data_IF_452908115542
#
_entry.id   IF_452908115542
#
_cell.length_a   1.000
_cell.length_b   1.000
_cell.length_c   1.000
_cell.angle_alpha   90.00
_cell.angle_beta   90.00
_cell.angle_gamma   90.00
#
_symmetry.space_group_name_H-M   'P 1'
#
loop_
_entity.id
_entity.type
_entity.pdbx_description
1 polymer ?
#
# COMPACT_ATOMS: atom_id res chain seq x y z
N UNK A 1 -19.50 -78.30 59.59
CA UNK A 1 -20.22 -78.09 58.36
C UNK A 1 -18.76 -76.83 58.16
N UNK A 2 -17.74 -77.44 57.32
CA UNK A 2 -16.71 -76.97 57.09
C UNK A 2 -17.07 -75.99 55.54
N UNK A 3 -16.89 -74.92 55.32
CA UNK A 3 -17.14 -73.99 53.92
C UNK A 3 -15.50 -73.21 53.61
N UNK A 4 -15.36 -73.61 52.55
CA UNK A 4 -14.00 -73.08 52.32
C UNK A 4 -13.89 -71.86 51.39
N UNK A 5 -12.84 -71.42 51.83
CA UNK A 5 -12.18 -69.97 51.44
C UNK A 5 -11.85 -69.97 50.20
N UNK A 6 -12.15 -68.92 48.90
CA UNK A 6 -11.76 -69.05 47.36
C UNK A 6 -11.09 -67.85 47.60
N UNK A 7 -9.89 -67.30 46.86
CA UNK A 7 -9.25 -66.08 46.82
C UNK A 7 -9.66 -65.51 45.15
N UNK A 8 -9.12 -64.15 45.53
CA UNK A 8 -9.67 -62.81 44.73
C UNK A 8 -9.21 -63.17 43.51
N UNK A 9 -9.48 -62.32 42.77
CA UNK A 9 -9.04 -61.86 41.55
C UNK A 9 -9.13 -60.79 41.19
N UNK A 10 -8.05 -60.00 40.83
CA UNK A 10 -7.31 -58.50 40.98
C UNK A 10 -8.27 -58.39 39.80
N UNK A 11 -8.70 -56.53 39.42
CA UNK A 11 -8.83 -56.15 38.51
C UNK A 11 -8.01 -55.33 37.63
N UNK A 12 -7.86 -55.76 36.17
CA UNK A 12 -7.11 -54.80 35.58
C UNK A 12 -6.87 -53.60 35.13
N UNK A 13 -5.78 -52.84 35.83
CA UNK A 13 -6.16 -51.66 35.07
C UNK A 13 -6.47 -51.21 33.45
N UNK A 14 -7.36 -50.75 33.49
CA UNK A 14 -7.98 -50.41 32.37
C UNK A 14 -6.68 -49.12 31.64
N UNK A 15 -6.55 -49.28 30.06
CA UNK A 15 -5.89 -48.53 28.96
C UNK A 15 -6.55 -47.12 29.37
N UNK A 16 -5.72 -46.02 29.91
CA UNK A 16 -6.45 -44.68 29.31
C UNK A 16 -6.35 -44.43 27.94
N UNK A 17 -7.07 -44.27 27.31
CA UNK A 17 -7.12 -43.61 25.87
C UNK A 17 -6.33 -42.47 25.56
N UNK A 18 -5.39 -42.85 24.37
CA UNK A 18 -4.72 -41.87 24.08
C UNK A 18 -5.15 -40.58 23.60
N UNK A 19 -4.74 -39.65 23.81
CA UNK A 19 -5.46 -38.12 23.26
C UNK A 19 -5.63 -38.44 21.60
N UNK A 20 -6.68 -38.01 21.30
CA UNK A 20 -6.90 -37.92 19.88
C UNK A 20 -6.26 -36.31 19.60
N UNK A 21 -5.25 -36.50 18.60
CA UNK A 21 -4.73 -35.44 18.23
C UNK A 21 -6.40 -34.47 17.34
N UNK A 22 -6.84 -33.60 18.21
CA UNK A 22 -7.58 -33.04 17.51
C UNK A 22 -7.20 -32.29 16.32
N UNK A 23 -7.81 -32.22 15.32
CA UNK A 23 -7.37 -31.43 14.06
C UNK A 23 -7.83 -29.74 14.65
N UNK A 24 -6.48 -29.05 15.05
CA UNK A 24 -6.25 -27.55 15.50
C UNK A 24 -7.00 -26.68 14.33
N UNK A 25 -8.13 -26.55 14.27
CA UNK A 25 -9.07 -25.91 13.50
C UNK A 25 -8.44 -24.41 14.43
N UNK A 26 -7.93 -23.40 14.27
CA UNK A 26 -8.17 -22.14 14.69
C UNK A 26 -9.76 -21.93 15.27
N UNK A 27 -9.52 -21.92 15.97
CA UNK A 27 -10.91 -21.47 16.95
C UNK A 27 -10.72 -19.96 17.41
N UNK A 28 -10.53 -18.99 17.13
CA UNK A 28 -10.58 -17.60 17.95
C UNK A 28 -11.09 -17.77 19.07
N UNK A 29 -10.34 -17.39 20.83
CA UNK A 29 -10.92 -17.42 21.78
C UNK A 29 -10.80 -16.24 22.54
N UNK A 30 -11.73 -15.86 23.30
CA UNK A 30 -11.18 -14.79 24.25
C UNK A 30 -12.14 -13.55 23.49
N UNK A 31 -11.34 -12.55 23.59
CA UNK A 31 -11.87 -11.05 22.91
C UNK A 31 -11.78 -11.07 21.33
N UNK A 32 -10.92 -12.00 20.63
CA UNK A 32 -11.15 -12.10 19.17
C UNK A 32 -12.23 -12.47 18.46
N UNK A 33 -12.81 -13.11 19.52
CA UNK A 33 -13.79 -14.10 18.89
C UNK A 33 -15.00 -13.25 19.02
N UNK A 34 -15.03 -12.40 20.35
CA UNK A 34 -16.33 -11.35 20.66
C UNK A 34 -16.54 -10.55 19.53
N UNK A 35 -14.97 -9.76 19.24
CA UNK A 35 -14.72 -8.69 18.50
C UNK A 35 -15.21 -9.36 16.90
N UNK A 36 -14.73 -10.57 16.23
CA UNK A 36 -15.55 -10.95 15.29
C UNK A 36 -17.18 -11.22 15.20
N UNK A 37 -17.59 -11.52 16.45
CA UNK A 37 -19.04 -11.87 16.30
C UNK A 37 -20.12 -10.53 16.36
N UNK A 38 -19.25 -9.58 17.11
CA UNK A 38 -19.71 -8.06 17.39
C UNK A 38 -19.75 -7.86 15.60
N UNK A 39 -18.97 -7.74 15.13
CA UNK A 39 -18.56 -7.11 13.67
C UNK A 39 -18.88 -7.87 12.45
N UNK A 40 -19.40 -9.54 12.73
CA UNK A 40 -19.75 -10.33 11.81
C UNK A 40 -20.05 -9.48 10.15
N UNK A 41 -21.70 -9.02 10.45
CA UNK A 41 -21.95 -8.67 9.40
C UNK A 41 -21.21 -7.90 8.42
N UNK A 42 -20.50 -6.61 9.46
CA UNK A 42 -20.11 -5.58 8.43
C UNK A 42 -18.24 -6.35 7.98
N UNK A 43 -17.95 -7.40 8.60
CA UNK A 43 -16.48 -8.46 8.09
C UNK A 43 -17.13 -9.09 6.87
N UNK A 44 -18.01 -9.66 6.90
CA UNK A 44 -18.75 -10.55 5.41
C UNK A 44 -19.10 -9.51 4.64
N UNK A 45 -19.91 -8.50 4.61
CA UNK A 45 -19.87 -7.22 3.26
C UNK A 45 -18.36 -6.98 3.05
N UNK A 46 -17.37 -6.63 3.80
CA UNK A 46 -15.95 -5.86 3.30
C UNK A 46 -15.75 -7.80 2.46
N UNK A 47 -15.35 -8.62 2.99
CA UNK A 47 -15.34 -10.03 2.80
C UNK A 47 -15.72 -9.94 1.57
N UNK A 48 -17.14 -9.63 0.76
CA UNK A 48 -17.69 -10.02 -0.25
C UNK A 48 -17.05 -8.72 -1.33
N UNK A 49 -17.14 -7.50 -0.55
CA UNK A 49 -16.58 -6.35 -1.74
C UNK A 49 -15.07 -7.18 -2.06
N UNK A 50 -14.50 -7.30 -0.92
CA UNK A 50 -12.75 -7.10 -1.04
C UNK A 50 -12.85 -8.60 -2.87
N UNK A 51 -14.05 -9.65 -2.26
CA UNK A 51 -13.92 -10.93 -3.07
C UNK A 51 -14.11 -10.68 -4.27
N UNK A 52 -15.59 -9.77 -4.39
CA UNK A 52 -15.72 -8.93 -5.76
C UNK A 52 -14.68 -7.97 -6.70
N UNK A 53 -13.89 -7.45 -5.68
CA UNK A 53 -12.52 -6.14 -6.60
C UNK A 53 -11.44 -7.13 -6.93
N UNK A 54 -10.99 -8.34 -6.24
CA UNK A 54 -10.16 -9.17 -6.12
C UNK A 54 -10.53 -9.87 -7.85
N UNK A 55 -11.82 -10.13 -8.07
CA UNK A 55 -12.03 -10.93 -9.37
C UNK A 55 -12.26 -10.28 -10.32
N UNK A 56 -12.75 -8.74 -10.04
CA UNK A 56 -12.77 -7.88 -10.99
C UNK A 56 -11.61 -7.44 -12.04
N UNK A 57 -10.51 -7.45 -11.01
CA UNK A 57 -9.53 -7.03 -11.48
C UNK A 57 -8.72 -8.18 -12.14
N UNK A 58 -8.61 -9.23 -11.48
CA UNK A 58 -8.31 -10.61 -11.99
C UNK A 58 -8.99 -10.72 -13.66
N UNK A 59 -10.24 -10.74 -13.61
CA UNK A 59 -11.10 -10.57 -14.82
C UNK A 59 -10.34 -9.23 -15.90
N UNK A 60 -10.56 -8.29 -15.45
CA UNK A 60 -9.54 -6.66 -15.93
C UNK A 60 -8.28 -7.48 -16.22
N UNK A 61 -7.80 -7.65 -15.68
CA UNK A 61 -6.08 -8.37 -16.22
C UNK A 61 -6.25 -9.29 -17.09
N UNK A 62 -6.97 -10.13 -17.20
CA UNK A 62 -6.98 -11.24 -17.85
C UNK A 62 -7.64 -10.64 -19.66
N UNK A 63 -8.34 -9.72 -19.66
CA UNK A 63 -9.04 -9.06 -20.65
C UNK A 63 -7.96 -8.44 -21.41
N UNK A 64 -7.50 -7.49 -20.47
CA UNK A 64 -6.58 -6.53 -20.80
C UNK A 64 -4.79 -7.19 -21.65
N UNK A 65 -4.68 -8.15 -21.28
CA UNK A 65 -3.64 -9.42 -22.08
C UNK A 65 -3.78 -9.92 -23.69
N UNK A 66 -5.18 -10.44 -22.97
CA UNK A 66 -6.09 -11.47 -24.01
C UNK A 66 -5.98 -10.09 -25.31
N UNK A 67 -6.64 -8.96 -24.86
CA UNK A 67 -6.88 -8.29 -26.04
C UNK A 67 -5.78 -7.48 -26.58
N UNK A 68 -4.55 -6.97 -25.70
CA UNK A 68 -3.11 -6.83 -26.17
C UNK A 68 -2.54 -7.87 -27.18
N UNK A 69 -2.13 -9.04 -26.85
CA UNK A 69 -1.73 -9.89 -27.70
C UNK A 69 -2.54 -10.14 -29.27
N UNK A 70 -3.88 -10.21 -28.57
CA UNK A 70 -4.63 -10.76 -29.91
C UNK A 70 -4.39 -9.07 -31.07
N UNK A 71 -4.16 -8.31 -30.63
CA UNK A 71 -3.60 -6.76 -31.20
C UNK A 71 -1.96 -6.58 -31.85
N UNK A 72 -1.38 -7.75 -30.94
CA UNK A 72 -0.11 -7.55 -30.85
C UNK A 72 0.53 -6.20 -30.27
N UNK A 73 -0.16 -5.95 -29.72
CA UNK A 73 0.15 -4.71 -28.53
C UNK A 73 1.79 -4.41 -28.49
N UNK A 74 2.18 -5.16 -27.72
CA UNK A 74 3.67 -5.83 -26.93
C UNK A 74 4.74 -5.66 -28.67
N UNK A 75 4.26 -6.12 -29.69
CA UNK A 75 5.31 -6.36 -30.92
C UNK A 75 5.11 -3.97 -31.75
N UNK A 76 4.47 -4.32 -31.98
CA UNK A 76 3.73 -2.83 -32.61
C UNK A 76 4.32 -1.97 -31.98
N UNK A 77 3.78 -2.18 -30.90
CA UNK A 77 3.98 -0.72 -30.02
C UNK A 77 5.03 -0.75 -28.76
N UNK A 78 6.05 -1.38 -29.35
CA UNK A 78 7.32 -1.73 -28.50
C UNK A 78 8.46 -0.29 -28.38
N UNK A 79 7.94 1.01 -29.66
CA UNK A 79 8.93 1.68 -29.39
C UNK A 79 8.56 2.96 -28.31
N UNK A 80 7.40 3.83 -28.86
CA UNK A 80 6.92 5.15 -28.41
C UNK A 80 5.01 4.58 -28.31
N UNK A 81 4.96 4.03 -27.29
CA UNK A 81 3.51 3.12 -27.74
C UNK A 81 2.42 4.34 -26.86
N UNK A 82 2.67 5.42 -26.77
CA UNK A 82 1.69 6.96 -26.71
C UNK A 82 1.39 7.13 -28.38
N UNK A 83 2.54 7.21 -29.26
CA UNK A 83 2.55 7.78 -30.47
C UNK A 83 2.40 6.37 -31.24
N UNK A 84 1.93 5.28 -31.41
CA UNK A 84 1.20 4.53 -31.43
C UNK A 84 -0.57 4.03 -31.36
N UNK A 85 -0.51 4.66 -30.44
CA UNK A 85 -2.08 4.82 -29.84
C UNK A 85 -2.88 5.95 -30.73
N UNK A 86 -1.93 6.72 -30.70
CA UNK A 86 -2.54 8.56 -31.77
C UNK A 86 -2.18 7.96 -33.04
N UNK A 87 -1.24 7.54 -34.02
CA UNK A 87 -1.68 6.90 -35.25
C UNK A 87 -2.32 5.87 -35.68
N UNK A 88 -2.58 4.86 -34.37
CA UNK A 88 -2.68 3.10 -35.02
C UNK A 88 -4.28 2.93 -34.06
N UNK A 89 -5.33 2.63 -34.88
CA UNK A 89 -6.60 2.80 -34.55
C UNK A 89 -7.00 1.80 -33.51
N UNK A 90 -6.14 -0.01 -33.55
CA UNK A 90 -6.43 -0.73 -32.92
C UNK A 90 -5.70 -0.28 -31.17
N UNK A 91 -4.84 0.23 -31.37
CA UNK A 91 -4.53 0.79 -30.01
C UNK A 91 -4.82 1.90 -29.39
N UNK A 92 -5.20 2.60 -30.40
CA UNK A 92 -6.29 3.91 -29.97
C UNK A 92 -7.92 3.50 -29.27
N UNK A 93 -8.49 2.46 -29.74
CA UNK A 93 -9.18 1.05 -29.41
C UNK A 93 -9.09 0.66 -28.05
N UNK A 94 -8.03 0.42 -27.95
CA UNK A 94 -7.61 -0.86 -26.95
C UNK A 94 -7.41 0.39 -25.76
N UNK A 95 -7.19 1.76 -25.96
CA UNK A 95 -6.85 2.90 -24.89
C UNK A 95 -7.83 3.10 -24.35
N UNK A 96 -9.30 3.29 -24.93
CA UNK A 96 -10.20 3.56 -25.18
C UNK A 96 -11.35 3.10 -24.07
N UNK A 97 -11.04 1.16 -25.04
CA UNK A 97 -11.74 0.59 -24.16
C UNK A 97 -11.17 0.53 -22.37
N UNK A 98 -10.06 0.15 -22.32
CA UNK A 98 -9.16 -0.30 -21.00
C UNK A 98 -8.90 1.05 -20.02
N UNK A 99 -8.38 2.26 -20.79
CA UNK A 99 -7.64 3.11 -19.76
C UNK A 99 -8.40 3.90 -18.74
N UNK A 100 -9.86 3.97 -18.73
CA UNK A 100 -10.53 4.46 -17.40
C UNK A 100 -10.69 3.63 -16.52
N UNK A 101 -10.82 2.15 -17.34
CA UNK A 101 -10.71 0.60 -15.89
C UNK A 101 -9.90 0.85 -15.35
N UNK A 102 -8.51 0.81 -15.93
CA UNK A 102 -7.13 0.51 -15.16
C UNK A 102 -7.20 1.86 -14.31
N UNK A 103 -7.27 3.27 -14.50
CA UNK A 103 -6.93 4.43 -13.89
C UNK A 103 -8.17 4.44 -12.36
N UNK A 104 -9.27 4.31 -12.88
CA UNK A 104 -10.02 3.65 -11.73
C UNK A 104 -10.06 2.62 -10.97
N UNK A 105 -9.54 1.85 -11.25
CA UNK A 105 -9.22 0.90 -10.56
C UNK A 105 -8.09 1.30 -9.33
N UNK A 106 -7.10 2.12 -10.17
CA UNK A 106 -5.54 2.50 -9.46
C UNK A 106 -6.10 3.43 -8.32
N UNK A 107 -7.00 4.10 -8.44
CA UNK A 107 -7.37 4.97 -7.42
C UNK A 107 -8.15 4.32 -6.47
N UNK A 108 -9.00 3.09 -6.64
CA UNK A 108 -9.13 2.07 -5.94
C UNK A 108 -8.09 1.71 -4.83
N UNK A 109 -7.82 1.19 -5.39
CA UNK A 109 -6.53 0.31 -4.65
C UNK A 109 -5.51 1.54 -4.25
N UNK A 110 -5.58 2.50 -4.51
CA UNK A 110 -4.70 3.74 -3.54
C UNK A 110 -5.85 3.71 -2.08
N UNK A 111 -6.87 4.18 -2.52
CA UNK A 111 -7.44 5.45 -1.29
C UNK A 111 -8.85 4.47 -0.66
N UNK A 112 -9.18 3.13 -1.38
CA UNK A 112 -10.11 2.52 -0.45
C UNK A 112 -9.48 2.10 0.66
N UNK A 113 -7.99 1.29 0.62
CA UNK A 113 -7.04 0.35 1.80
C UNK A 113 -6.88 1.55 2.28
N UNK A 114 -6.36 3.09 1.90
CA UNK A 114 -6.02 4.19 2.89
C UNK A 114 -7.22 4.86 3.86
N UNK A 115 -8.56 4.74 3.71
CA UNK A 115 -9.33 5.27 3.96
C UNK A 115 -10.04 4.16 4.98
N UNK A 116 -9.97 2.97 4.89
CA UNK A 116 -10.67 2.00 5.41
C UNK A 116 -9.20 1.75 6.71
N UNK A 117 -7.91 2.09 6.56
CA UNK A 117 -7.20 2.37 7.39
C UNK A 117 -7.41 3.73 8.21
N UNK A 118 -7.31 4.61 7.94
CA UNK A 118 -7.73 6.27 8.90
C UNK A 118 -9.31 5.83 9.42
N UNK A 119 -10.43 5.27 8.87
CA UNK A 119 -11.25 5.58 9.72
C UNK A 119 -11.76 4.53 10.59
N UNK A 120 -11.44 3.19 10.17
CA UNK A 120 -11.62 1.86 11.34
C UNK A 120 -10.93 1.96 12.56
N UNK A 121 -9.58 1.76 12.74
CA UNK A 121 -9.58 2.07 14.51
C UNK A 121 -9.23 2.89 15.16
N UNK A 122 -9.41 4.76 14.57
CA UNK A 122 -9.68 5.64 15.12
C UNK A 122 -10.82 5.78 15.73
N UNK A 123 -12.10 5.54 14.61
CA UNK A 123 -13.53 5.51 15.47
C UNK A 123 -13.78 4.12 16.38
N UNK A 124 -13.11 2.97 15.99
CA UNK A 124 -13.57 1.94 16.92
C UNK A 124 -12.51 2.26 18.51
N UNK A 125 -12.07 2.79 18.75
CA UNK A 125 -11.18 2.99 19.80
C UNK A 125 -11.77 4.43 20.29
N UNK A 126 -11.93 5.11 19.53
CA UNK A 126 -12.32 6.46 20.22
C UNK A 126 -14.14 6.51 20.57
N UNK A 127 -14.67 5.82 20.12
CA UNK A 127 -15.92 5.60 20.59
C UNK A 127 -16.55 4.92 21.72
N UNK A 128 -15.34 3.82 22.09
CA UNK A 128 -15.53 2.62 23.46
C UNK A 128 -14.80 3.68 24.29
N UNK A 129 -13.91 5.14 24.41
CA UNK A 129 -12.89 6.01 24.99
C UNK A 129 -14.41 7.36 25.60
N UNK A 130 -15.37 6.95 24.48
CA UNK A 130 -16.07 8.12 24.50
C UNK A 130 -17.18 7.46 25.37
N UNK A 131 -17.69 6.69 24.77
CA UNK A 131 -18.93 5.99 25.63
C UNK A 131 -18.54 5.31 26.99
N UNK A 132 -17.16 5.36 27.38
CA UNK A 132 -16.53 4.60 28.81
C UNK A 132 -16.50 3.14 28.87
N UNK A 133 -17.23 2.58 27.52
CA UNK A 133 -17.27 0.97 28.03
C UNK A 133 -15.75 0.26 28.07
N UNK A 134 -14.45 0.93 27.50
CA UNK A 134 -13.69 -0.05 28.17
C UNK A 134 -13.33 0.01 29.04
N UNK A 135 -13.53 0.70 30.59
CA UNK A 135 -13.93 0.60 32.13
C UNK A 135 -14.07 -1.17 32.10
N UNK A 136 -15.24 -1.05 31.87
CA UNK A 136 -15.62 -2.59 32.09
C UNK A 136 -14.79 -3.43 31.23
N UNK A 137 -14.35 -3.59 29.92
CA UNK A 137 -13.45 -4.32 29.29
C UNK A 137 -12.70 -4.67 30.10
N UNK A 138 -11.64 -3.60 30.96
CA UNK A 138 -10.27 -3.57 31.70
C UNK A 138 -10.65 -4.18 33.30
N UNK A 139 -12.05 -4.29 33.42
CA UNK A 139 -11.89 -5.07 35.20
C UNK A 139 -12.38 -6.34 34.87
N UNK A 140 -12.97 -6.77 33.36
CA UNK A 140 -12.98 -8.09 33.21
C UNK A 140 -12.14 -9.22 32.66
N UNK A 141 -10.85 -9.04 32.83
CA UNK A 141 -9.55 -9.94 32.94
C UNK A 141 -8.93 -9.33 31.56
N UNK A 142 -8.88 -8.42 31.03
CA UNK A 142 -7.90 -7.78 29.88
C UNK A 142 -7.10 -6.66 30.29
N UNK A 143 -6.12 -7.10 30.43
CA UNK A 143 -4.95 -5.92 30.25
C UNK A 143 -5.12 -4.88 29.50
N UNK A 144 -5.21 -3.25 29.78
CA UNK A 144 -5.14 -2.42 28.76
C UNK A 144 -4.06 -2.12 27.69
N UNK A 145 -3.28 -3.29 27.70
CA UNK A 145 -2.34 -3.53 25.91
C UNK A 145 -2.91 -4.08 25.62
N UNK A 146 -3.10 -5.56 26.33
CA UNK A 146 -4.26 -6.41 25.44
C UNK A 146 -5.53 -6.10 24.65
N UNK A 147 -6.45 -5.07 25.09
CA UNK A 147 -7.20 -5.08 24.67
C UNK A 147 -7.43 -3.85 23.52
N UNK A 148 -5.77 -3.05 23.65
CA UNK A 148 -6.17 -2.48 22.37
C UNK A 148 -5.48 -3.49 21.12
N UNK A 149 -4.39 -4.07 21.38
CA UNK A 149 -3.74 -4.92 20.63
C UNK A 149 -4.94 -5.81 20.03
N UNK A 150 -5.46 -6.20 20.79
CA UNK A 150 -6.67 -6.77 19.74
C UNK A 150 -7.38 -6.63 18.99
N UNK A 151 -7.80 -5.36 19.68
CA UNK A 151 -8.58 -4.27 18.43
C UNK A 151 -7.86 -3.88 17.02
N UNK A 152 -6.16 -3.65 17.37
CA UNK A 152 -5.65 -3.46 16.00
C UNK A 152 -4.82 -4.92 15.08
N UNK A 153 -5.20 -5.98 15.50
CA UNK A 153 -4.93 -7.06 15.47
C UNK A 153 -5.75 -7.90 13.91
N UNK A 154 -7.06 -7.59 14.14
CA UNK A 154 -8.10 -7.56 12.96
C UNK A 154 -7.91 -6.77 11.83
N UNK A 155 -8.20 -5.77 12.09
CA UNK A 155 -7.98 -4.97 10.80
C UNK A 155 -6.51 -4.59 10.00
N UNK A 156 -5.58 -4.88 10.76
CA UNK A 156 -4.29 -5.06 10.56
C UNK A 156 -3.62 -6.36 9.39
N UNK A 157 -4.41 -7.63 9.93
CA UNK A 157 -4.15 -8.86 9.30
C UNK A 157 -5.04 -8.51 8.18
N UNK A 158 -6.58 -7.94 8.00
CA UNK A 158 -7.01 -7.75 6.84
C UNK A 158 -6.38 -6.99 6.08
N UNK A 159 -5.92 -5.75 6.38
CA UNK A 159 -5.06 -5.09 5.32
C UNK A 159 -4.22 -5.75 4.92
N UNK A 160 -2.83 -6.46 5.72
CA UNK A 160 -1.89 -6.89 5.11
C UNK A 160 -2.03 -7.89 3.99
N UNK A 161 -3.25 -8.79 4.36
CA UNK A 161 -3.65 -9.77 3.21
C UNK A 161 -4.74 -9.16 2.04
N UNK A 162 -5.17 -8.61 2.28
CA UNK A 162 -6.99 -7.98 1.46
C UNK A 162 -6.09 -6.91 0.85
N UNK A 163 -5.00 -6.08 0.81
CA UNK A 163 -4.28 -4.91 0.52
C UNK A 163 -3.17 -5.12 -0.45
N UNK A 164 -2.74 -6.26 0.02
CA UNK A 164 -1.58 -7.18 -0.74
C UNK A 164 -1.99 -8.06 -1.89
N UNK A 165 -3.20 -8.44 -1.82
CA UNK A 165 -3.80 -8.65 -2.95
C UNK A 165 -4.26 -8.00 -3.94
N UNK A 166 -4.93 -6.81 -3.75
CA UNK A 166 -5.77 -6.04 -4.44
C UNK A 166 -4.19 -5.80 -5.29
N UNK A 167 -3.27 -4.98 -4.27
CA UNK A 167 -1.82 -4.07 -5.02
C UNK A 167 -1.01 -5.38 -6.03
N UNK A 168 -1.13 -6.65 -5.53
CA UNK A 168 -0.77 -7.60 -6.36
C UNK A 168 -1.26 -7.59 -7.98
N UNK A 169 -2.45 -7.79 -7.99
CA UNK A 169 -3.49 -7.94 -9.16
C UNK A 169 -3.15 -6.77 -9.37
N UNK A 170 -3.38 -5.73 -9.27
CA UNK A 170 -3.49 -4.43 -9.83
C UNK A 170 -2.02 -3.86 -10.56
N UNK A 171 -0.96 -4.11 -9.98
CA UNK A 171 0.23 -4.23 -10.18
C UNK A 171 0.82 -5.11 -11.87
N UNK A 172 -0.14 -6.81 -11.57
CA UNK A 172 -0.17 -7.85 -12.71
C UNK A 172 -1.20 -6.64 -13.88
N UNK A 173 -1.95 -6.24 -13.86
CA UNK A 173 -2.98 -5.50 -14.82
C UNK A 173 -2.53 -4.42 -15.30
N UNK A 174 -1.40 -3.28 -14.83
CA UNK A 174 -0.98 -2.71 -14.77
C UNK A 174 0.49 -2.58 -15.83
N UNK A 175 1.06 -3.77 -15.68
CA UNK A 175 1.97 -4.45 -16.39
C UNK A 175 1.67 -5.32 -17.52
N UNK A 176 0.02 -5.18 -17.94
CA UNK A 176 -0.20 -6.15 -18.90
C UNK A 176 0.09 -5.80 -20.39
N UNK A 177 0.45 -3.91 -20.74
CA UNK A 177 0.86 -3.75 -21.81
C UNK A 177 1.85 -2.85 -21.88
N UNK A 178 3.01 -2.22 -22.70
CA UNK A 178 3.88 -1.13 -23.19
C UNK A 178 3.41 0.07 -21.84
N UNK A 179 4.57 0.70 -21.32
CA UNK A 179 3.84 1.94 -20.59
C UNK A 179 4.20 3.15 -21.72
N UNK A 180 2.99 3.81 -21.04
CA UNK A 180 2.36 4.94 -21.61
C UNK A 180 1.36 4.51 -22.83
N UNK A 181 1.14 3.23 -22.95
CA UNK A 181 -0.05 3.09 -23.67
C UNK A 181 -1.39 3.09 -23.37
N UNK A 182 -1.60 3.39 -21.74
CA UNK A 182 -2.77 3.58 -21.22
C UNK A 182 -2.63 4.90 -20.06
N UNK A 183 -3.60 5.94 -20.02
CA UNK A 183 -3.50 6.87 -19.52
C UNK A 183 -3.17 7.04 -17.55
N UNK A 184 -1.66 7.26 -17.50
CA UNK A 184 -1.34 7.42 -16.01
C UNK A 184 -0.54 6.53 -15.89
N UNK A 185 -0.11 5.50 -16.85
CA UNK A 185 0.51 4.38 -16.61
C UNK A 185 1.97 4.39 -16.80
N UNK A 186 2.27 5.43 -16.24
CA UNK A 186 4.03 5.66 -16.09
C UNK A 186 3.83 5.61 -14.29
N UNK A 187 5.00 4.70 -14.04
CA UNK A 187 4.91 4.00 -12.65
C UNK A 187 5.45 5.23 -11.47
N UNK A 188 6.06 6.72 -11.77
CA UNK A 188 5.57 7.37 -10.72
C UNK A 188 4.35 8.46 -10.91
N UNK A 189 3.36 7.80 -11.77
CA UNK A 189 2.15 8.55 -11.59
C UNK A 189 1.26 7.64 -11.20
N UNK A 190 1.67 6.21 -10.71
CA UNK A 190 0.85 5.20 -10.31
C UNK A 190 1.70 4.84 -9.45
N UNK A 191 2.93 5.65 -8.80
CA UNK A 191 3.55 5.00 -7.63
C UNK A 191 2.55 4.38 -6.37
N UNK A 192 1.34 5.19 -5.78
CA UNK A 192 0.95 4.98 -4.46
C UNK A 192 0.05 3.89 -5.14
N UNK A 193 -0.23 3.46 -5.83
CA UNK A 193 -1.05 2.18 -6.24
C UNK A 193 -0.52 0.62 -6.60
N UNK A 194 0.94 0.72 -6.89
CA UNK A 194 1.79 -0.12 -7.05
C UNK A 194 2.52 -0.55 -5.85
N UNK A 195 2.48 -2.23 -6.00
CA UNK A 195 3.55 -2.39 -5.28
C UNK A 195 3.59 -2.89 -3.58
N UNK A 196 4.57 -2.14 -2.81
CA UNK A 196 4.15 -2.07 -1.15
C UNK A 196 3.48 -1.05 -0.66
N UNK A 197 3.27 0.08 -1.93
CA UNK A 197 2.63 1.09 -1.30
C UNK A 197 1.32 1.04 -0.66
N UNK A 198 0.24 0.72 -0.81
CA UNK A 198 -1.39 0.56 -0.72
C UNK A 198 -0.63 -0.06 1.02
N UNK A 199 -0.37 -1.24 1.11
CA UNK A 199 0.22 -1.56 2.53
C UNK A 199 0.21 -0.76 3.17
N UNK A 200 1.53 -0.09 3.13
CA UNK A 200 1.93 0.87 4.17
C UNK A 200 1.29 1.98 4.47
N UNK A 201 0.37 2.17 3.29
CA UNK A 201 -0.04 3.79 3.34
C UNK A 201 -1.70 3.01 4.56
N UNK A 202 -2.02 1.90 4.01
CA UNK A 202 -3.08 1.36 5.17
C UNK A 202 -2.92 1.39 6.44
N UNK A 203 -1.58 0.66 6.61
CA UNK A 203 -1.31 0.12 8.12
C UNK A 203 -0.86 1.42 9.23
N UNK A 204 -0.26 2.35 8.16
CA UNK A 204 0.12 3.65 8.52
C UNK A 204 -1.29 4.49 9.14
N UNK A 205 -2.20 4.49 8.83
CA UNK A 205 -3.91 5.08 8.79
C UNK A 205 -4.12 4.22 9.66
N UNK A 206 -4.51 2.98 9.87
CA UNK A 206 -4.48 2.36 11.24
C UNK A 206 -3.68 2.49 12.49
N UNK A 207 -2.74 2.61 12.12
CA UNK A 207 -1.82 3.16 13.84
C UNK A 207 -2.19 4.41 14.04
N UNK A 208 -1.93 5.57 12.81
CA UNK A 208 -2.05 7.19 13.53
C UNK A 208 -3.41 6.82 13.81
N UNK A 209 -4.81 6.31 13.34
CA UNK A 209 -6.18 6.31 13.72
C UNK A 209 -6.59 6.25 15.28
N UNK A 210 -5.79 5.13 15.52
CA UNK A 210 -5.60 4.35 16.92
C UNK A 210 -4.67 5.73 17.61
N UNK A 211 -3.84 5.84 17.24
CA UNK A 211 -3.31 6.85 18.40
C UNK A 211 -4.02 8.11 18.41
N UNK A 212 -4.31 8.81 17.30
CA UNK A 212 -5.61 10.03 17.56
C UNK A 212 -6.68 9.80 18.34
N UNK A 213 -7.06 8.08 18.38
CA UNK A 213 -8.44 8.19 19.04
C UNK A 213 -7.92 8.40 20.42
N UNK A 214 -6.67 7.79 20.62
CA UNK A 214 -6.21 7.43 22.51
C UNK A 214 -6.32 8.92 22.95
N UNK A 215 -5.44 9.92 21.87
CA UNK A 215 -5.15 11.09 22.67
C UNK A 215 -6.67 12.32 22.46
N UNK A 216 -7.56 12.32 21.70
CA UNK A 216 -8.72 13.35 21.15
C UNK A 216 -10.09 12.44 22.40
N UNK A 217 -9.64 10.98 22.76
CA UNK A 217 -11.03 10.30 23.42
C UNK A 217 -12.34 10.79 22.80
N UNK A 218 -12.41 11.13 21.96
CA UNK A 218 -13.39 11.17 20.87
C UNK A 218 -13.66 11.40 19.09
N UNK A 219 -14.82 10.52 18.60
CA UNK A 219 -14.91 9.84 17.32
C UNK A 219 -14.51 11.18 16.59
N UNK A 220 -15.28 12.24 16.47
CA UNK A 220 -15.34 12.96 15.18
C UNK A 220 -13.54 13.88 15.58
N UNK A 221 -13.28 14.19 16.34
CA UNK A 221 -11.73 14.92 16.81
C UNK A 221 -10.35 13.65 16.36
N UNK A 222 -10.63 12.64 16.89
CA UNK A 222 -10.13 11.62 15.67
C UNK A 222 -9.72 11.33 14.90
N UNK A 223 -10.86 11.21 14.02
CA UNK A 223 -11.09 11.45 12.43
C UNK A 223 -10.47 12.34 12.03
N UNK A 224 -10.23 13.62 11.95
CA UNK A 224 -10.02 14.84 12.07
C UNK A 224 -8.55 15.18 12.09
N UNK A 225 -7.83 14.56 13.06
CA UNK A 225 -6.28 14.90 13.63
C UNK A 225 -5.80 13.54 13.09
N UNK A 226 -6.15 12.02 12.34
CA UNK A 226 -5.89 11.16 11.44
C UNK A 226 -5.79 11.63 10.17
N UNK A 227 -7.03 12.14 9.64
CA UNK A 227 -6.91 12.79 8.24
C UNK A 227 -5.88 13.86 8.25
N UNK A 228 -5.78 15.37 8.47
CA UNK A 228 -4.80 16.12 8.62
C UNK A 228 -3.33 15.66 9.03
N UNK A 229 -3.10 14.73 10.08
CA UNK A 229 -1.76 14.19 10.37
C UNK A 229 -1.19 13.33 9.07
N UNK A 230 -1.76 12.31 8.96
CA UNK A 230 -1.73 11.54 7.83
C UNK A 230 -1.31 12.23 6.46
N UNK A 231 -2.50 13.26 6.04
CA UNK A 231 -2.36 14.14 4.56
C UNK A 231 -0.88 14.81 4.94
N UNK A 232 -0.61 15.80 6.24
CA UNK A 232 1.08 16.33 5.83
C UNK A 232 1.96 15.04 5.89
N UNK A 233 1.90 13.91 6.61
CA UNK A 233 3.08 12.56 5.94
C UNK A 233 2.83 12.64 4.82
N UNK A 234 1.85 12.54 3.96
CA UNK A 234 1.72 12.03 2.59
C UNK A 234 2.59 13.37 1.84
N UNK A 235 2.52 14.48 2.10
CA UNK A 235 2.23 15.92 1.31
C UNK A 235 4.41 15.85 1.57
N UNK A 236 4.61 15.48 2.98
CA UNK A 236 6.23 15.52 3.23
C UNK A 236 7.06 14.66 2.18
N UNK A 237 6.26 13.27 2.62
CA UNK A 237 6.61 11.92 1.72
C UNK A 237 6.92 12.37 0.13
N UNK A 238 5.74 12.98 -0.93
CA UNK A 238 5.75 12.83 -1.78
C UNK A 238 6.54 14.34 -2.32
N UNK A 239 7.07 15.37 -1.31
CA UNK A 239 7.91 16.20 -1.66
C UNK A 239 9.61 15.48 -1.93
N UNK A 240 9.52 14.45 -0.97
CA UNK A 240 10.86 14.17 -0.59
C UNK A 240 11.28 13.08 -1.60
N UNK A 241 10.44 12.41 -2.30
CA UNK A 241 10.21 11.30 -2.65
C UNK A 241 11.41 11.26 -4.01
N UNK A 242 11.47 12.33 -4.76
CA UNK A 242 11.86 12.34 -6.10
C UNK A 242 14.01 12.51 -5.23
N UNK A 243 13.99 12.48 -3.66
CA UNK A 243 15.52 12.72 -2.97
C UNK A 243 15.66 11.52 -2.10
N UNK A 244 14.66 10.38 -1.76
CA UNK A 244 14.59 9.30 -1.11
C UNK A 244 15.31 7.78 -1.98
N UNK A 245 15.97 7.98 -3.53
CA UNK A 245 16.70 7.30 -4.22
C UNK A 245 17.81 8.39 -4.89
N UNK A 246 18.86 7.64 -4.99
CA UNK A 246 20.01 8.33 -6.02
C UNK A 246 19.58 8.72 -7.40
N UNK A 247 19.02 9.93 -7.89
CA UNK A 247 18.55 9.40 -9.43
C UNK A 247 20.15 9.08 -10.33
N UNK A 248 19.78 8.63 -11.34
CA UNK A 248 20.77 8.83 -12.85
C UNK A 248 20.73 9.89 -13.18
N UNK A 249 22.53 10.08 -13.11
CA UNK A 249 22.60 11.04 -14.28
C UNK A 249 22.97 10.84 -15.95
N UNK A 250 22.38 11.08 -16.65
CA UNK A 250 23.16 11.22 -18.46
C UNK A 250 24.17 12.49 -18.15
N UNK A 251 25.01 12.56 -19.28
CA UNK A 251 25.82 13.99 -19.75
C UNK A 251 25.58 13.39 -21.14
N UNK A 252 25.53 14.59 -22.02
CA UNK A 252 25.82 14.58 -23.73
C UNK A 252 25.89 15.85 -23.51
N UNK A 253 26.86 15.87 -25.22
CA UNK A 253 26.97 16.75 -25.98
C UNK A 253 26.00 17.96 -26.30
N UNK A 254 24.82 17.12 -27.03
CA UNK A 254 23.76 17.38 -27.43
C UNK A 254 23.02 17.65 -26.48
N UNK A 255 22.11 18.51 -26.41
CA UNK A 255 20.60 18.49 -25.75
C UNK A 255 19.88 17.23 -25.47
N UNK A 256 19.78 16.57 -24.72
CA UNK A 256 18.88 15.22 -24.34
C UNK A 256 17.45 15.90 -24.24
N UNK A 257 16.97 15.16 -25.38
CA UNK A 257 15.47 15.11 -25.52
C UNK A 257 14.63 14.37 -24.28
N UNK A 258 13.33 14.70 -24.11
CA UNK A 258 13.07 13.55 -22.69
C UNK A 258 12.15 12.31 -23.23
N UNK A 259 12.81 11.49 -22.61
CA UNK A 259 12.74 9.91 -22.90
C UNK A 259 10.88 9.83 -23.06
N UNK A 260 10.37 8.93 -23.68
CA UNK A 260 9.36 8.70 -23.53
C UNK A 260 9.67 6.70 -23.49
N UNK A 261 9.89 6.45 -22.47
CA UNK A 261 10.32 5.09 -22.00
C UNK A 261 9.91 4.96 -20.51
N UNK A 262 9.33 5.76 -20.37
CA UNK A 262 8.85 6.29 -18.55
C UNK A 262 9.47 6.38 -17.82
N UNK A 263 10.66 7.32 -18.39
CA UNK A 263 11.69 7.63 -17.40
C UNK A 263 11.02 8.63 -16.77
N UNK A 264 11.01 9.00 -15.06
CA UNK A 264 10.73 10.05 -14.73
C UNK A 264 12.30 10.98 -14.74
N UNK A 265 11.91 12.22 -15.36
CA UNK A 265 12.67 13.24 -15.53
C UNK A 265 12.95 14.46 -14.21
N UNK A 266 14.07 14.71 -13.78
CA UNK A 266 14.45 15.40 -12.24
C UNK A 266 14.56 16.82 -12.60
N UNK A 267 15.24 16.64 -13.72
CA UNK A 267 16.05 17.86 -14.24
C UNK A 267 16.96 17.72 -15.31
N UNK A 268 16.80 18.76 -16.01
CA UNK A 268 17.75 19.28 -17.29
C UNK A 268 18.68 19.90 -17.44
N UNK A 269 19.52 20.25 -18.06
CA UNK A 269 19.99 21.34 -18.28
C UNK A 269 21.65 20.97 -18.61
N UNK A 270 23.05 22.35 -18.38
CA UNK A 270 23.48 22.84 -18.97
C UNK A 270 24.72 22.30 -17.67
N UNK A 271 26.10 21.59 -18.27
CA UNK A 271 27.11 21.57 -17.14
C UNK A 271 28.29 22.70 -17.87
N UNK A 272 28.92 23.56 -16.76
CA UNK A 272 30.19 23.98 -17.35
C UNK A 272 31.48 22.86 -17.23
N UNK A 273 32.69 23.29 -17.75
CA UNK A 273 33.77 22.70 -17.43
C UNK A 273 34.22 22.90 -15.88
N UNK A 274 33.56 23.60 -14.94
CA UNK A 274 33.88 23.98 -13.83
C UNK A 274 33.29 22.57 -12.67
N UNK A 275 32.27 21.91 -13.61
CA UNK A 275 31.06 21.36 -12.90
C UNK A 275 29.86 21.95 -12.54
N UNK A 276 29.64 23.29 -12.59
CA UNK A 276 28.39 24.13 -12.20
C UNK A 276 26.69 23.52 -13.20
N UNK A 277 25.92 23.51 -12.67
CA UNK A 277 24.98 23.26 -13.20
C UNK A 277 23.95 24.57 -13.21
N UNK A 278 24.02 24.44 -14.82
CA UNK A 278 22.52 25.28 -15.29
C UNK A 278 21.65 24.88 -16.19
N UNK A 279 19.88 24.82 -14.90
CA UNK A 279 18.45 24.64 -15.70
C UNK A 279 18.62 25.41 -17.09
N UNK A 280 18.03 24.44 -17.90
CA UNK A 280 17.54 24.67 -19.37
C UNK A 280 16.91 25.69 -19.81
N UNK A 281 16.03 26.08 -18.24
CA UNK A 281 14.96 27.17 -18.53
C UNK A 281 15.65 28.73 -18.31
N UNK A 282 17.30 28.40 -18.34
CA UNK A 282 17.84 29.44 -18.24
C UNK A 282 18.29 29.86 -20.05
N UNK A 283 18.14 29.07 -20.81
CA UNK A 283 18.34 29.34 -22.27
C UNK A 283 17.13 30.14 -23.03
N UNK A 284 16.10 30.74 -22.66
CA UNK A 284 14.93 30.96 -23.07
C UNK A 284 14.52 30.62 -24.13
N UNK A 285 13.16 31.28 -24.89
CA UNK A 285 12.66 30.54 -25.91
C UNK A 285 13.02 31.05 -27.06
N UNK A 286 13.22 29.78 -28.02
CA UNK A 286 13.57 30.53 -29.63
C UNK A 286 15.46 30.56 -29.47
N UNK A 287 15.60 30.51 -28.65
CA UNK A 287 17.11 30.00 -28.73
C UNK A 287 17.74 29.10 -29.02
N UNK A 288 18.88 28.37 -29.84
CA UNK A 288 19.26 27.21 -29.86
C UNK A 288 20.16 26.45 -28.68
N UNK A 289 19.78 25.41 -28.73
CA UNK A 289 20.94 24.83 -27.64
C UNK A 289 22.02 25.26 -27.29
N UNK A 290 22.82 24.72 -29.05
CA UNK A 290 24.00 25.14 -29.28
C UNK A 290 24.62 26.48 -28.70
N UNK A 291 23.59 27.79 -28.76
CA UNK A 291 23.80 29.15 -28.86
C UNK A 291 23.41 29.77 -26.83
N UNK A 292 22.65 28.63 -26.46
CA UNK A 292 22.84 28.71 -24.96
C UNK A 292 23.47 28.20 -24.12
N UNK A 293 24.13 27.10 -24.69
CA UNK A 293 25.38 26.13 -24.07
C UNK A 293 26.90 27.14 -24.47
N UNK A 294 26.51 27.88 -25.62
CA UNK A 294 27.94 28.70 -25.61
C UNK A 294 27.70 30.14 -24.66
N UNK A 295 26.45 31.07 -24.62
CA UNK A 295 25.98 32.28 -23.75
C UNK A 295 26.52 31.60 -22.20
N UNK A 296 26.30 30.18 -22.02
CA UNK A 296 26.15 29.88 -20.53
C UNK A 296 27.70 29.87 -20.11
N UNK A 297 28.99 29.32 -20.90
CA UNK A 297 30.36 28.87 -21.23
C UNK A 297 29.60 27.62 -20.45
N UNK A 298 29.10 26.55 -20.74
CA UNK A 298 28.67 25.25 -20.88
C UNK A 298 29.39 24.79 -21.77
N UNK A 299 29.57 23.17 -21.61
CA UNK A 299 30.42 22.19 -22.72
C UNK A 299 29.41 21.31 -22.90
N UNK A 300 28.50 20.66 -22.06
CA UNK A 300 28.23 19.53 -21.59
C UNK A 300 26.68 20.02 -21.64
N UNK A 301 25.57 18.80 -21.52
CA UNK A 301 24.29 18.66 -21.12
C UNK A 301 24.25 17.59 -19.93
N UNK A 302 23.19 18.04 -18.90
CA UNK A 302 23.14 17.04 -18.12
C UNK A 302 21.51 16.28 -17.91
N UNK A 303 21.03 15.44 -18.11
CA UNK A 303 19.95 14.83 -17.86
C UNK A 303 19.64 13.72 -16.28
N UNK A 304 19.05 14.33 -15.10
CA UNK A 304 18.74 13.88 -14.02
C UNK A 304 17.39 12.97 -14.04
N UNK A 305 17.36 11.96 -13.77
CA UNK A 305 16.63 11.27 -13.49
C UNK A 305 15.92 10.05 -13.24
N UNK A 306 14.88 9.17 -12.82
CA UNK A 306 14.73 7.72 -12.70
C UNK A 306 13.94 6.85 -13.28
N UNK A 307 15.18 6.07 -14.14
CA UNK A 307 14.55 4.89 -15.00
C UNK A 307 13.57 3.93 -14.13
N UNK A 308 12.88 3.29 -15.50
CA UNK A 308 11.70 2.72 -14.64
C UNK A 308 11.76 1.65 -13.43
N UNK A 309 13.29 1.49 -13.40
CA UNK A 309 13.93 0.46 -12.98
C UNK A 309 14.40 0.57 -11.01
N UNK A 310 13.97 1.93 -11.01
CA UNK A 310 13.78 2.21 -9.42
C UNK A 310 12.71 2.63 -8.70
N UNK A 311 11.42 2.13 -9.59
CA UNK A 311 10.13 2.26 -8.69
C UNK A 311 10.18 1.23 -7.43
N UNK A 312 10.95 0.00 -7.39
CA UNK A 312 10.86 -0.80 -6.73
C UNK A 312 11.75 -0.74 -5.23
N UNK A 313 12.89 0.15 -5.62
CA UNK A 313 13.67 0.09 -4.73
C UNK A 313 13.15 1.32 -3.72
N UNK A 314 12.86 2.82 -4.53
CA UNK A 314 12.02 4.01 -4.22
C UNK A 314 11.24 3.49 -3.27
N UNK A 315 10.07 2.67 -4.15
CA UNK A 315 8.67 2.47 -3.12
C UNK A 315 8.94 1.41 -1.76
N UNK A 316 9.72 0.41 -1.83
CA UNK A 316 10.19 -0.20 -0.40
C UNK A 316 10.93 0.81 0.71
N UNK A 317 11.57 1.44 0.07
CA UNK A 317 12.72 2.75 0.90
C UNK A 317 11.13 3.65 1.55
N UNK A 318 10.48 4.16 0.98
CA UNK A 318 9.51 5.10 1.13
C UNK A 318 8.05 4.16 1.98
N UNK A 319 8.22 2.96 1.69
CA UNK A 319 7.00 2.09 2.52
C UNK A 319 7.74 1.48 3.98
N UNK A 320 9.34 1.42 4.03
CA UNK A 320 10.31 1.29 5.14
C UNK A 320 9.77 2.30 6.14
N UNK A 321 9.90 4.02 5.36
CA UNK A 321 9.56 5.14 6.49
C UNK A 321 8.48 5.08 6.78
N UNK A 322 7.32 4.41 6.14
CA UNK A 322 6.03 4.52 6.55
C UNK A 322 5.59 3.15 7.86
N UNK A 323 6.14 2.11 7.54
CA UNK A 323 6.46 0.92 7.69
C UNK A 323 7.20 1.67 9.86
N UNK A 324 7.91 2.18 9.55
CA UNK A 324 8.67 3.09 10.98
C UNK A 324 7.74 3.89 11.46
N UNK A 325 7.12 4.42 10.96
CA UNK A 325 5.96 5.45 11.16
C UNK A 325 4.87 4.83 11.87
N UNK A 326 4.64 3.78 11.59
CA UNK A 326 3.50 2.77 11.65
C UNK A 326 3.85 2.19 12.80
N UNK A 327 5.18 1.92 13.30
CA UNK A 327 5.55 0.90 14.46
C UNK A 327 5.83 1.99 16.05
N UNK A 328 6.28 3.58 15.46
CA UNK A 328 6.19 4.33 16.25
C UNK A 328 5.13 4.36 17.01
N UNK A 329 4.00 5.08 15.93
CA UNK A 329 2.53 5.41 16.59
C UNK A 329 1.32 4.25 17.22
N UNK A 330 2.42 2.92 16.75
CA UNK A 330 1.43 1.77 17.69
C UNK A 330 2.10 1.81 19.04
N UNK A 331 3.63 2.10 18.92
CA UNK A 331 3.77 1.49 19.97
C UNK A 331 3.82 2.75 20.93
N UNK A 332 3.56 3.84 20.61
CA UNK A 332 3.35 4.91 21.78
C UNK A 332 1.88 4.95 21.78
N UNK A 333 0.75 4.21 21.52
CA UNK A 333 -0.55 4.37 21.49
C UNK A 333 -0.47 3.01 22.77
N UNK A 334 0.41 1.79 22.40
CA UNK A 334 0.45 1.07 23.39
C UNK A 334 1.18 1.14 24.67
N UNK A 335 2.11 2.48 24.80
CA UNK A 335 2.46 3.14 26.10
C UNK A 335 1.42 3.75 26.52
N UNK A 336 1.21 4.63 25.67
CA UNK A 336 -0.18 5.69 26.28
C UNK A 336 -0.83 4.87 27.28
N UNK A 337 -1.73 4.12 26.53
CA UNK A 337 -2.95 3.35 27.33
C UNK A 337 -2.36 2.31 28.82
N UNK A 338 -1.02 1.54 29.05
CA UNK A 338 -0.34 1.44 30.00
C UNK A 338 -0.08 2.38 31.28
N UNK A 339 0.35 4.09 30.86
CA UNK A 339 0.28 4.51 31.78
C UNK A 339 -0.42 5.65 32.21
N UNK A 340 -1.72 6.26 30.96
CA UNK A 340 -2.08 7.16 31.43
C UNK A 340 -3.76 6.79 31.62
N UNK A 341 -4.44 6.13 31.15
CA UNK A 341 -5.59 5.79 31.41
C UNK A 341 -5.81 4.72 32.67
N UNK A 342 -6.17 5.21 34.07
CA UNK A 342 -6.15 4.35 34.62
C UNK A 342 -7.22 3.58 34.93
#
# INVERSE_FOLDING_TARGET
>A
MTTTVSPASSPVPAASPAPEAGRGGFRPRGFVWLVLRQHRPTLVVLALLLVAELVQLALLGYLLRKDADVRALADLCAGDARECAERWSPAADFRAGYGDALHFNGLLVQYVPLLAGLFTAGPMVARELESGTWRLAWTQSLPPARWLAAKLAVPAVLVLVGVSLMSALYTWCWTAVPTELLPGQRWYDSFEMLGPMPVANALCGVAFGALAALATRRTVPAMAVTLVGYGAVRSVLGYVRPHLWPPTRTVSLGMPGYPNDGTWVLGRGMLTRSGERISDDACGIGVSPERCLASHNADRWYLDHHPPGDHWPLAWLEAGVLAALTAVAAWAALRWVRHVVP
#
